data_IF_025574968834
#
_entry.id   IF_025574968834
#
_cell.length_a   1.000
_cell.length_b   1.000
_cell.length_c   1.000
_cell.angle_alpha   90.00
_cell.angle_beta   90.00
_cell.angle_gamma   90.00
#
_symmetry.space_group_name_H-M   'P 1'
#
loop_
_entity.id
_entity.type
_entity.pdbx_description
1 polymer ?
#
# COMPACT_ATOMS: atom_id res chain seq x y z
N UNK A 1 21.70 -30.71 16.33
CA UNK A 1 21.16 -30.03 15.34
C UNK A 1 22.63 -29.86 14.71
N UNK A 2 22.49 -30.29 13.41
CA UNK A 2 23.89 -29.82 12.32
C UNK A 2 23.90 -28.66 11.92
N UNK A 3 24.54 -27.97 12.29
CA UNK A 3 24.91 -26.32 11.92
C UNK A 3 25.39 -26.36 10.17
N UNK A 4 25.33 -25.55 9.58
CA UNK A 4 25.43 -25.53 8.40
C UNK A 4 26.64 -24.72 8.51
N UNK A 5 27.86 -25.43 8.01
CA UNK A 5 29.24 -24.39 7.62
C UNK A 5 29.02 -23.64 6.62
N UNK A 6 29.58 -22.19 6.58
CA UNK A 6 29.78 -21.26 6.04
C UNK A 6 31.33 -20.59 5.42
N UNK A 7 31.63 -20.83 4.46
CA UNK A 7 33.16 -20.22 3.91
C UNK A 7 33.30 -19.11 3.52
N UNK A 8 32.23 -18.62 3.92
CA UNK A 8 32.07 -17.26 4.12
C UNK A 8 33.41 -16.30 4.60
N UNK A 9 34.40 -15.73 4.23
CA UNK A 9 35.25 -14.21 5.03
C UNK A 9 34.89 -13.18 5.01
N UNK A 10 34.45 -12.28 5.71
CA UNK A 10 34.04 -11.40 6.15
C UNK A 10 35.23 -10.44 5.76
N UNK A 11 36.21 -10.58 5.99
CA UNK A 11 37.11 -9.78 6.02
C UNK A 11 38.01 -9.71 4.26
N UNK A 12 37.61 -10.83 3.59
CA UNK A 12 38.01 -10.81 2.26
C UNK A 12 37.67 -9.58 1.27
N UNK A 13 38.35 -8.81 0.50
CA UNK A 13 38.11 -7.87 0.03
C UNK A 13 36.85 -8.24 -1.03
N UNK A 14 35.98 -9.70 -1.61
CA UNK A 14 35.23 -9.39 -2.52
C UNK A 14 34.68 -9.59 -1.51
N UNK A 15 33.84 -10.21 -0.68
CA UNK A 15 32.79 -10.19 0.87
C UNK A 15 33.05 -8.61 0.79
N UNK A 16 33.28 -7.44 1.19
CA UNK A 16 33.94 -6.46 1.66
C UNK A 16 33.13 -5.55 0.07
N UNK A 17 33.75 -5.76 -0.92
CA UNK A 17 32.88 -5.28 -1.95
C UNK A 17 31.45 -5.28 -2.25
N UNK A 18 31.45 -6.58 -2.29
CA UNK A 18 29.48 -7.24 -2.34
C UNK A 18 28.61 -6.74 -1.32
N UNK A 19 29.14 -6.57 -0.08
CA UNK A 19 28.59 -6.25 1.38
C UNK A 19 28.33 -4.43 1.03
N UNK A 20 29.50 -4.02 0.43
CA UNK A 20 29.10 -2.53 -0.03
C UNK A 20 28.00 -1.82 -1.32
N UNK A 21 28.13 -2.78 -2.24
CA UNK A 21 27.09 -2.69 -3.24
C UNK A 21 25.85 -3.18 -3.47
N UNK A 22 25.88 -4.11 -1.80
CA UNK A 22 24.46 -4.49 -1.20
C UNK A 22 23.98 -3.17 -0.68
N UNK A 23 24.59 -2.83 0.23
CA UNK A 23 24.33 -1.67 1.05
C UNK A 23 23.94 -0.50 0.20
N UNK A 24 24.60 -0.27 -0.57
CA UNK A 24 23.83 0.84 -1.77
C UNK A 24 22.74 0.83 -2.22
N UNK A 25 22.14 -0.50 -2.36
CA UNK A 25 20.86 -1.32 -3.41
C UNK A 25 20.18 -1.32 -2.17
N UNK A 26 20.34 -1.10 -0.68
CA UNK A 26 18.96 -1.39 0.22
C UNK A 26 19.13 0.20 1.29
N UNK A 27 20.17 1.08 0.57
CA UNK A 27 19.87 2.50 1.34
C UNK A 27 19.10 3.03 -0.15
N UNK A 28 19.21 2.50 -1.22
CA UNK A 28 18.62 3.84 -2.47
C UNK A 28 16.90 3.20 -1.99
N UNK A 29 16.59 1.68 -1.97
CA UNK A 29 15.49 1.13 -1.49
C UNK A 29 14.70 1.58 -0.13
N UNK A 30 15.45 1.92 0.61
CA UNK A 30 15.09 2.62 1.74
C UNK A 30 14.91 4.25 2.03
N UNK A 31 15.42 4.42 1.29
CA UNK A 31 15.35 6.22 1.04
C UNK A 31 13.90 6.45 -0.13
N UNK A 32 13.71 5.16 -0.88
CA UNK A 32 12.53 5.59 -2.15
C UNK A 32 11.46 5.36 -1.18
N UNK A 33 11.48 3.99 -0.03
CA UNK A 33 10.21 3.72 0.63
C UNK A 33 10.26 4.77 1.37
N UNK A 34 10.79 5.25 2.05
CA UNK A 34 10.51 6.56 3.00
C UNK A 34 9.83 7.93 2.27
N UNK A 35 10.38 8.02 1.34
CA UNK A 35 9.90 9.26 -0.06
C UNK A 35 8.47 8.78 0.23
N UNK A 36 7.86 7.62 -0.50
CA UNK A 36 6.67 7.03 -0.50
C UNK A 36 5.94 7.14 0.50
N UNK A 37 6.58 6.48 1.95
CA UNK A 37 5.56 6.71 2.68
C UNK A 37 5.12 8.04 3.33
N UNK A 38 5.75 9.62 2.95
CA UNK A 38 5.04 10.60 3.29
C UNK A 38 3.69 10.52 2.67
N UNK A 39 3.53 10.07 1.28
CA UNK A 39 1.89 10.18 0.67
C UNK A 39 2.45 11.50 -0.40
N UNK A 40 1.50 12.72 -0.50
CA UNK A 40 1.48 13.76 -1.41
C UNK A 40 2.79 14.54 -1.12
N UNK A 41 2.59 15.53 -2.05
CA UNK A 41 3.14 16.76 -1.67
C UNK A 41 2.81 17.54 -0.20
N UNK A 42 3.54 18.13 0.25
CA UNK A 42 3.89 19.16 1.33
C UNK A 42 2.87 19.70 1.55
N UNK A 43 2.64 20.80 0.73
CA UNK A 43 1.54 21.55 0.62
C UNK A 43 -0.09 20.88 0.93
N UNK A 44 -0.22 19.73 0.39
CA UNK A 44 -1.17 18.50 0.28
C UNK A 44 -1.21 17.79 1.36
N UNK A 45 -0.61 17.74 2.02
CA UNK A 45 0.17 17.29 3.79
C UNK A 45 -0.52 18.40 4.22
N UNK A 46 -0.18 19.42 4.13
CA UNK A 46 -0.46 20.95 5.38
C UNK A 46 -1.94 20.77 4.91
N UNK A 47 -2.36 21.03 3.76
CA UNK A 47 -3.98 21.29 3.89
C UNK A 47 -4.79 20.31 4.22
N UNK A 48 -3.94 18.94 4.63
CA UNK A 48 -4.84 17.82 5.06
C UNK A 48 -4.93 17.84 6.70
N UNK A 49 -3.80 18.18 7.06
CA UNK A 49 -3.89 18.40 8.31
C UNK A 49 -4.34 19.62 8.69
N UNK A 50 -3.95 20.58 8.39
CA UNK A 50 -5.28 22.00 8.63
C UNK A 50 -6.72 21.91 8.92
N UNK A 51 -7.05 20.75 8.39
CA UNK A 51 -8.47 20.68 8.60
C UNK A 51 -8.90 19.38 9.25
N UNK A 52 -8.06 19.21 10.52
CA UNK A 52 -8.02 18.49 11.84
C UNK A 52 -7.78 16.76 11.08
N UNK A 53 -7.56 16.49 10.03
CA UNK A 53 -7.55 14.90 9.65
C UNK A 53 -6.24 14.29 9.80
N UNK A 54 -6.53 12.85 10.23
CA UNK A 54 -4.95 12.47 10.45
C UNK A 54 -3.90 12.18 8.80
N UNK A 55 -3.30 11.87 8.68
CA UNK A 55 -2.60 11.29 7.36
C UNK A 55 -2.93 10.04 7.47
N UNK A 56 -2.72 9.55 6.26
CA UNK A 56 -3.12 8.25 6.11
C UNK A 56 -2.63 6.57 6.81
N UNK A 57 -1.44 6.78 7.26
CA UNK A 57 -0.80 6.08 7.61
C UNK A 57 -0.82 5.94 9.33
N UNK A 58 -1.37 7.25 9.68
CA UNK A 58 -1.21 7.71 11.11
C UNK A 58 -2.78 7.14 11.36
N UNK A 59 -3.64 6.99 10.37
CA UNK A 59 -5.19 6.47 10.57
C UNK A 59 -5.09 5.09 10.64
N UNK A 60 -4.08 4.40 9.56
CA UNK A 60 -4.05 3.04 9.89
C UNK A 60 -3.90 2.78 11.59
N UNK A 61 -2.48 3.23 11.80
CA UNK A 61 -1.66 2.98 12.57
C UNK A 61 -2.39 3.45 14.30
N UNK A 62 -3.45 4.41 14.45
CA UNK A 62 -4.66 4.27 15.59
C UNK A 62 -5.42 3.22 15.11
N UNK A 63 -6.07 2.33 13.95
CA UNK A 63 -6.59 1.56 14.21
C UNK A 63 -6.49 0.52 14.42
N UNK A 64 -4.94 0.07 14.38
CA UNK A 64 -4.41 -0.91 14.50
C UNK A 64 -4.58 -1.01 16.00
N UNK A 65 -4.40 -2.42 16.57
CA UNK A 65 -3.73 -3.28 17.81
C UNK A 65 -2.82 -2.09 18.52
N UNK A 66 -2.83 -1.64 19.73
CA UNK A 66 -0.98 -1.83 20.47
C UNK A 66 -0.35 -2.76 20.26
N UNK A 67 0.78 -2.57 19.52
CA UNK A 67 2.12 -3.26 19.23
C UNK A 67 1.84 -4.48 18.21
N UNK A 68 0.45 -4.32 17.79
CA UNK A 68 0.86 -5.29 16.41
C UNK A 68 1.50 -4.73 15.23
N UNK A 69 1.88 -5.63 14.40
CA UNK A 69 2.34 -5.28 13.19
C UNK A 69 1.56 -5.04 12.13
N UNK A 70 2.08 -3.99 10.93
CA UNK A 70 1.33 -3.61 10.04
C UNK A 70 1.92 -4.27 8.67
N UNK A 71 1.52 -4.96 8.31
CA UNK A 71 2.05 -5.45 7.07
C UNK A 71 1.69 -4.81 5.82
N UNK A 72 2.12 -3.66 5.25
CA UNK A 72 2.13 -3.08 3.98
C UNK A 72 2.57 -3.33 3.07
N UNK A 73 1.20 -3.43 2.05
CA UNK A 73 1.93 -4.61 0.94
C UNK A 73 2.28 -3.47 -0.82
N UNK A 74 2.55 -3.90 -1.70
CA UNK A 74 2.51 -2.64 -2.99
C UNK A 74 2.60 -1.29 -2.78
N UNK A 75 3.80 -1.20 -1.78
CA UNK A 75 3.90 0.09 -1.69
C UNK A 75 4.61 0.95 -2.49
N UNK A 76 5.12 0.33 -3.43
CA UNK A 76 5.68 0.79 -4.79
C UNK A 76 4.85 1.10 -5.95
N UNK A 77 3.77 0.55 -5.66
CA UNK A 77 2.37 0.47 -6.70
C UNK A 77 2.43 2.21 -7.41
N UNK A 78 2.26 1.88 -8.30
CA UNK A 78 3.12 3.70 -9.61
C UNK A 78 3.91 4.32 -9.17
N UNK A 79 5.25 3.47 -9.32
CA UNK A 79 6.30 4.17 -9.22
C UNK A 79 6.45 4.62 -10.26
N UNK A 80 7.35 6.05 -10.48
CA UNK A 80 7.68 6.26 -12.23
C UNK A 80 6.55 6.33 -12.90
N UNK A 81 5.20 6.30 -12.50
CA UNK A 81 3.99 6.41 -13.03
C UNK A 81 3.53 7.35 -12.48
N UNK A 82 2.37 8.22 -13.48
CA UNK A 82 1.96 9.64 -13.33
C UNK A 82 2.98 10.78 -13.00
N UNK A 83 4.12 10.91 -13.75
CA UNK A 83 5.03 11.12 -13.33
C UNK A 83 5.07 11.98 -12.13
N UNK A 84 5.61 10.68 -11.14
CA UNK A 84 5.55 10.62 -9.88
C UNK A 84 4.44 11.51 -9.08
N UNK A 85 3.31 11.31 -9.42
CA UNK A 85 2.37 12.36 -8.99
C UNK A 85 1.38 11.58 -8.22
N UNK A 86 1.42 10.01 -8.24
CA UNK A 86 1.10 9.05 -6.84
C UNK A 86 1.48 8.12 -6.77
N UNK A 87 2.01 8.96 -5.47
CA UNK A 87 2.95 8.03 -4.90
C UNK A 87 1.54 6.59 -3.77
N UNK A 88 2.42 5.45 -3.92
CA UNK A 88 1.75 3.90 -3.67
C UNK A 88 0.50 3.86 -4.38
N UNK A 89 0.31 4.36 -5.59
CA UNK A 89 -1.02 4.13 -6.35
C UNK A 89 -2.20 4.85 -5.59
N UNK A 90 -1.86 5.65 -4.59
CA UNK A 90 -3.00 6.72 -3.82
C UNK A 90 -3.75 6.14 -2.59
N UNK A 91 -3.16 4.83 -2.49
CA UNK A 91 -4.05 3.79 -1.57
C UNK A 91 -2.74 3.37 -0.29
N UNK A 92 -2.75 3.06 0.64
CA UNK A 92 -2.33 2.17 1.33
C UNK A 92 -3.53 1.29 1.70
N UNK A 93 -2.58 -0.13 1.03
CA UNK A 93 -2.82 -1.37 1.22
C UNK A 93 -2.00 -2.54 2.73
N UNK A 94 -2.76 -3.06 3.23
CA UNK A 94 -1.99 -3.97 4.09
C UNK A 94 -3.13 -4.93 5.07
N UNK A 95 -2.09 -5.70 5.78
CA UNK A 95 -2.46 -6.47 6.80
C UNK A 95 -2.48 -6.33 8.08
N UNK A 96 -3.22 -6.08 8.92
CA UNK A 96 -2.91 -5.41 10.50
C UNK A 96 -4.04 -6.15 11.34
N UNK A 97 -3.72 -5.92 12.81
CA UNK A 97 -4.98 -7.00 14.20
C UNK A 97 -5.32 -5.50 14.32
N UNK A 98 -6.95 -5.94 14.10
CA UNK A 98 -7.80 -4.83 14.89
C UNK A 98 -8.73 -5.58 15.92
N UNK A 99 -8.51 -5.42 16.82
CA UNK A 99 -9.87 -5.78 17.89
C UNK A 99 -9.61 -7.35 17.85
N UNK A 100 -7.83 -7.56 17.85
CA UNK A 100 -7.75 -9.30 17.85
C UNK A 100 -7.54 -10.01 16.92
N UNK A 101 -8.54 -9.28 15.84
CA UNK A 101 -8.52 -10.12 14.38
C UNK A 101 -7.94 -9.77 13.24
N UNK A 102 -6.76 -10.77 12.33
CA UNK A 102 -6.09 -10.48 11.02
C UNK A 102 -7.52 -9.92 10.35
N UNK A 103 -6.89 -8.09 9.38
CA UNK A 103 -7.54 -7.67 8.27
C UNK A 103 -6.76 -7.32 7.64
N UNK A 104 -6.92 -6.99 6.45
CA UNK A 104 -6.79 -6.71 5.11
C UNK A 104 -7.77 -5.03 5.39
N UNK A 105 -6.81 -4.33 5.24
CA UNK A 105 -6.93 -2.79 5.15
C UNK A 105 -7.07 -2.26 4.09
N UNK A 106 -7.79 -1.07 3.55
CA UNK A 106 -7.49 -0.41 1.86
C UNK A 106 -8.02 1.06 2.66
N UNK A 107 -6.77 2.08 2.41
CA UNK A 107 -7.32 2.74 2.87
C UNK A 107 -6.63 4.26 2.17
N UNK A 108 -7.68 5.39 1.40
CA UNK A 108 -7.27 6.00 0.56
C UNK A 108 -6.39 7.25 1.49
N UNK A 109 -5.43 7.32 0.39
CA UNK A 109 -4.41 9.12 0.49
C UNK A 109 -5.03 10.22 0.30
N UNK A 110 -6.01 10.83 0.59
CA UNK A 110 -6.47 11.80 0.18
C UNK A 110 -5.54 13.04 0.21
N UNK A 111 -4.38 12.90 0.75
CA UNK A 111 -2.71 13.95 -0.01
C UNK A 111 -2.25 13.80 -1.26
N UNK A 112 -3.05 12.44 -1.89
CA UNK A 112 -2.63 11.99 -2.80
C UNK A 112 -3.55 12.44 -3.96
N UNK A 113 -3.70 13.48 -5.10
CA UNK A 113 -4.49 13.67 -5.64
C UNK A 113 -5.87 13.72 -5.22
N UNK A 114 -5.77 13.77 -3.94
CA UNK A 114 -7.69 14.30 -3.36
C UNK A 114 -8.21 12.83 -3.56
N UNK A 115 -7.35 11.68 -3.02
CA UNK A 115 -7.59 10.68 -2.92
C UNK A 115 -8.45 10.20 -4.72
N UNK A 116 -8.44 10.14 -5.73
CA UNK A 116 -8.81 9.99 -6.45
C UNK A 116 -7.88 8.67 -7.23
N UNK A 117 -9.00 7.86 -8.02
CA UNK A 117 -8.55 6.46 -8.33
C UNK A 117 -8.27 6.88 -9.74
N UNK A 118 -6.73 5.78 -9.79
CA UNK A 118 -6.03 6.36 -11.24
C UNK A 118 -5.87 4.23 -11.74
N UNK A 119 -5.93 4.65 -12.79
CA UNK A 119 -6.14 2.79 -13.20
C UNK A 119 -4.77 1.87 -12.73
N UNK A 120 -3.65 2.32 -12.17
CA UNK A 120 -3.06 1.45 -10.89
C UNK A 120 -3.78 1.44 -9.14
N UNK A 121 -4.53 2.32 -9.00
CA UNK A 121 -4.96 2.78 -7.70
C UNK A 121 -6.18 1.80 -7.90
N UNK A 122 -7.09 1.17 -9.08
CA UNK A 122 -7.95 0.24 -9.40
C UNK A 122 -6.95 -1.45 -9.32
N UNK A 123 -6.05 -1.20 -9.63
CA UNK A 123 -5.61 -2.65 -9.85
C UNK A 123 -4.82 -3.02 -8.38
N UNK A 124 -4.31 -2.12 -7.76
CA UNK A 124 -3.93 -2.13 -6.04
C UNK A 124 -5.26 -2.45 -5.42
N UNK A 125 -5.93 -2.12 -4.99
CA UNK A 125 -7.44 -2.33 -4.44
C UNK A 125 -8.08 -3.38 -4.88
N UNK A 126 -7.88 -3.74 -6.18
CA UNK A 126 -8.53 -5.58 -6.43
C UNK A 126 -7.30 -6.53 -5.86
N UNK A 127 -5.95 -6.38 -6.06
CA UNK A 127 -5.28 -7.05 -5.67
C UNK A 127 -5.63 -7.41 -3.96
N UNK A 128 -5.86 -6.00 -3.42
CA UNK A 128 -5.69 -6.16 -2.10
C UNK A 128 -7.34 -7.07 -1.28
N UNK A 129 -8.70 -6.72 -2.45
CA UNK A 129 -9.74 -7.54 -2.31
C UNK A 129 -9.52 -9.01 -2.55
N UNK A 130 -8.52 -9.30 -3.35
CA UNK A 130 -8.23 -11.17 -3.99
C UNK A 130 -7.54 -11.54 -2.42
N UNK A 131 -6.57 -10.78 -2.09
CA UNK A 131 -5.72 -11.46 -1.28
C UNK A 131 -6.60 -11.69 0.49
N UNK A 132 -7.47 -10.19 0.70
CA UNK A 132 -8.81 -10.82 1.97
C UNK A 132 -9.49 -12.23 1.26
N UNK A 133 -9.95 -12.05 0.14
CA UNK A 133 -10.81 -12.90 -0.39
C UNK A 133 -10.20 -14.73 -0.05
N UNK A 134 -9.43 -14.70 -0.38
CA UNK A 134 -8.19 -15.90 -0.41
C UNK A 134 -7.54 -16.49 0.78
N UNK A 135 -7.20 -15.50 1.87
CA UNK A 135 -7.20 -15.74 3.20
C UNK A 135 -8.36 -16.06 4.19
N UNK A 136 -9.29 -15.62 3.67
CA UNK A 136 -10.90 -15.15 4.53
C UNK A 136 -11.04 -14.34 5.76
N UNK A 137 -10.40 -13.28 4.92
CA UNK A 137 -9.95 -11.71 6.37
C UNK A 137 -11.02 -10.53 5.90
N UNK A 138 -11.00 -10.12 7.29
CA UNK A 138 -12.04 -9.28 6.78
C UNK A 138 -11.22 -8.16 6.25
N UNK A 139 -12.27 -7.40 5.60
CA UNK A 139 -11.81 -5.93 4.27
C UNK A 139 -12.19 -4.54 4.81
N UNK A 140 -11.30 -3.81 6.23
CA UNK A 140 -11.76 -2.55 5.96
C UNK A 140 -11.26 -1.47 5.22
N UNK A 141 -12.48 -1.01 4.65
CA UNK A 141 -12.04 0.23 3.61
C UNK A 141 -11.90 1.78 4.36
N UNK A 142 -11.25 2.24 4.52
CA UNK A 142 -10.90 3.96 5.37
C UNK A 142 -11.23 4.81 3.90
N UNK A 143 -12.41 5.04 3.33
CA UNK A 143 -12.73 5.79 2.30
C UNK A 143 -12.55 7.37 2.56
N UNK A 144 -11.47 7.97 1.77
CA UNK A 144 -11.52 9.45 1.89
C UNK A 144 -11.18 9.66 0.17
N UNK A 145 -11.85 10.12 -0.81
CA UNK A 145 -11.73 9.68 -2.11
C UNK A 145 -12.23 10.49 -3.27
N UNK A 146 -11.66 11.06 -3.96
CA UNK A 146 -12.10 12.23 -4.76
C UNK A 146 -12.89 11.55 -6.11
N UNK A 147 -13.30 10.29 -5.81
CA UNK A 147 -13.49 9.75 -6.86
C UNK A 147 -12.88 8.64 -8.03
N UNK A 148 -12.90 9.09 -9.81
CA UNK A 148 -12.58 8.17 -10.29
C UNK A 148 -11.38 8.97 -10.86
N UNK A 149 -10.05 9.16 -11.92
CA UNK A 149 -9.80 9.93 -12.82
C UNK A 149 -10.38 9.95 -13.40
N UNK A 150 -11.12 11.07 -14.32
CA UNK A 150 -12.19 10.99 -15.57
C UNK A 150 -11.13 11.57 -16.34
N UNK A 151 -10.04 11.67 -16.64
CA UNK A 151 -9.10 12.12 -18.13
C UNK A 151 -8.87 10.15 -18.60
N UNK A 152 -8.35 9.39 -17.67
CA UNK A 152 -8.18 7.78 -18.04
C UNK A 152 -9.32 7.57 -17.68
N UNK A 153 -10.77 7.59 -18.12
CA UNK A 153 -11.76 6.88 -17.77
C UNK A 153 -11.96 5.47 -18.91
N UNK A 154 -11.72 5.72 -19.51
CA UNK A 154 -11.38 4.42 -20.88
C UNK A 154 -10.81 3.60 -20.24
N UNK A 155 -9.82 3.38 -18.82
CA UNK A 155 -9.20 2.68 -18.17
C UNK A 155 -9.43 2.45 -16.82
N UNK A 156 -10.72 2.91 -16.11
CA UNK A 156 -11.05 3.13 -14.75
C UNK A 156 -12.26 2.46 -15.16
N UNK A 157 -13.22 2.43 -15.91
CA UNK A 157 -14.73 2.37 -16.05
C UNK A 157 -14.67 0.98 -16.71
N UNK A 158 -15.03 0.88 -18.07
CA UNK A 158 -15.16 -0.38 -18.92
C UNK A 158 -15.17 -1.40 -19.15
N UNK A 159 -13.99 -2.32 -18.33
CA UNK A 159 -13.89 -3.59 -18.23
C UNK A 159 -14.30 -4.35 -17.01
N UNK A 160 -14.10 -5.40 -17.33
CA UNK A 160 -14.43 -6.28 -16.19
C UNK A 160 -13.52 -6.52 -14.84
N UNK A 161 -11.58 -5.79 -15.34
CA UNK A 161 -11.14 -5.66 -14.06
C UNK A 161 -10.53 -4.42 -13.62
N UNK A 162 -11.88 -3.34 -13.84
CA UNK A 162 -11.87 -1.83 -13.62
C UNK A 162 -12.62 -1.75 -11.99
N UNK A 163 -12.52 0.05 -12.50
CA UNK A 163 -13.43 0.13 -10.52
C UNK A 163 -15.03 -0.63 -10.20
N UNK A 164 -15.57 -0.90 -11.02
CA UNK A 164 -16.96 -1.78 -11.13
C UNK A 164 -16.51 -3.06 -10.26
N UNK A 165 -15.30 -3.76 -10.34
CA UNK A 165 -15.20 -4.86 -9.76
C UNK A 165 -14.38 -4.97 -8.64
N UNK A 166 -14.34 -3.31 -8.04
CA UNK A 166 -14.61 -3.51 -6.89
C UNK A 166 -15.81 -3.52 -5.79
N UNK A 167 -16.77 -3.24 -6.45
CA UNK A 167 -18.00 -3.83 -6.26
C UNK A 167 -18.84 -4.90 -5.91
N UNK A 168 -18.22 -5.45 -7.19
CA UNK A 168 -18.54 -7.17 -7.18
C UNK A 168 -17.85 -7.46 -6.51
N UNK A 169 -16.71 -7.85 -5.86
CA UNK A 169 -15.69 -8.49 -5.53
C UNK A 169 -16.48 -8.32 -3.78
N UNK A 170 -16.76 -6.94 -3.07
CA UNK A 170 -17.32 -6.83 -1.93
C UNK A 170 -18.49 -7.62 -1.97
N UNK A 171 -19.63 -7.68 -2.87
CA UNK A 171 -20.65 -8.33 -2.87
C UNK A 171 -20.41 -10.22 -2.97
N UNK A 172 -19.51 -10.49 -3.92
CA UNK A 172 -18.65 -12.00 -3.62
C UNK A 172 -18.36 -12.32 -2.33
N UNK A 173 -17.84 -11.36 -1.47
CA UNK A 173 -16.98 -11.44 -0.52
C UNK A 173 -18.30 -12.05 1.04
N UNK A 174 -18.92 -10.68 1.30
CA UNK A 174 -20.14 -10.34 1.75
C UNK A 174 -21.04 -11.76 1.66
N UNK A 175 -21.10 -12.21 -0.01
CA UNK A 175 -21.50 -13.71 0.05
C UNK A 175 -20.90 -15.01 0.36
N UNK A 176 -19.88 -14.62 0.72
CA UNK A 176 -18.94 -15.77 1.15
C UNK A 176 -18.61 -15.55 2.58
N UNK A 177 -19.43 -14.69 3.53
CA UNK A 177 -19.14 -14.42 5.05
C UNK A 177 -17.76 -13.88 5.53
N UNK A 178 -17.31 -13.12 4.11
CA UNK A 178 -16.31 -12.57 4.43
C UNK A 178 -16.23 -11.13 4.79
N UNK A 179 -16.09 -10.23 5.76
CA UNK A 179 -16.80 -8.90 5.88
C UNK A 179 -16.06 -7.87 5.26
#
# INVERSE_FOLDING_TARGET
>A
MTTLATSLDPRSEIFRANAAAMRAVVEDLRAKSEAISLGGDEPSRQRHLSRGKLLTRERVRTLLDPGSPFLEFSAFAAYGMYDGGVPAAGIVTGIGRIAGTECVIVANDATVKGGTYFPMTVKKHLRAQEIARENRLPCLYLVDSGGAFLPAQDEVFPDRDHFGRIFYNQAQMSAAGVP
#
